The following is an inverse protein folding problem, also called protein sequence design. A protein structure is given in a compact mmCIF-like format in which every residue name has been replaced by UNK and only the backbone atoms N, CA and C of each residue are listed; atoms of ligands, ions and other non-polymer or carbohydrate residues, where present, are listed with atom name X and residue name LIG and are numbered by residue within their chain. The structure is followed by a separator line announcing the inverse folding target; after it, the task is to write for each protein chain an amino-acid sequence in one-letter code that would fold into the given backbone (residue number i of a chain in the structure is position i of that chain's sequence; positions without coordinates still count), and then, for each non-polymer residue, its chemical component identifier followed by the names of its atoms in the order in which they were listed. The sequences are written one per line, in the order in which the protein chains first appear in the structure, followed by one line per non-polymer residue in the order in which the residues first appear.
data_IF_602301203644
#
_entry.id   IF_602301203644
#
_cell.length_a   1.000
_cell.length_b   1.000
_cell.length_c   1.000
_cell.angle_alpha   90.00
_cell.angle_beta   90.00
_cell.angle_gamma   90.00
#
_symmetry.space_group_name_H-M   'P 1'
#
loop_
_entity.id
_entity.type
_entity.pdbx_description
1 polymer ?
#
# COMPACT_ATOMS: atom_id res chain seq x y z
N UNK A 1 53.92 40.02 8.17
CA UNK A 1 52.94 39.31 6.79
C UNK A 1 52.10 38.55 7.19
N UNK A 2 50.77 38.87 7.14
CA UNK A 2 49.63 37.62 6.97
C UNK A 2 48.64 38.23 5.76
N UNK A 3 48.85 37.06 4.80
CA UNK A 3 47.13 37.02 5.08
C UNK A 3 46.48 35.78 4.13
N UNK A 4 44.78 35.40 4.23
CA UNK A 4 44.42 34.45 4.14
C UNK A 4 44.21 32.76 4.81
N UNK A 5 42.92 32.92 6.03
CA UNK A 5 41.64 33.04 5.53
C UNK A 5 41.06 31.48 4.75
N UNK A 6 40.12 30.57 5.09
CA UNK A 6 39.17 30.07 4.58
C UNK A 6 39.38 28.96 4.31
N UNK A 7 39.02 27.77 5.03
CA UNK A 7 37.80 27.29 4.12
C UNK A 7 37.43 26.12 6.10
N UNK A 8 35.83 27.06 6.91
CA UNK A 8 35.04 26.59 6.49
C UNK A 8 34.78 25.04 6.43
N UNK A 9 34.44 24.36 7.54
CA UNK A 9 32.70 23.47 7.29
C UNK A 9 32.34 23.29 5.96
N UNK A 10 32.50 21.70 6.11
CA UNK A 10 31.83 20.90 5.72
C UNK A 10 31.26 19.50 6.42
N UNK A 11 30.53 19.93 7.58
CA UNK A 11 30.11 18.91 8.44
C UNK A 11 28.92 19.08 7.20
N UNK A 12 29.16 17.78 6.07
CA UNK A 12 28.17 17.94 5.06
C UNK A 12 26.62 17.79 5.83
N UNK A 13 25.47 18.24 5.27
CA UNK A 13 23.98 18.05 5.93
C UNK A 13 24.12 16.69 6.20
N UNK A 14 23.62 16.30 7.29
CA UNK A 14 22.99 14.96 7.04
C UNK A 14 21.82 14.80 6.53
N UNK A 15 21.96 14.10 4.76
CA UNK A 15 21.12 13.66 3.82
C UNK A 15 20.17 13.32 4.65
N UNK A 16 18.55 14.19 4.15
CA UNK A 16 17.54 13.37 4.69
C UNK A 16 17.55 11.72 4.38
N UNK A 17 17.36 10.59 4.66
CA UNK A 17 17.14 9.51 4.47
C UNK A 17 15.91 9.58 3.69
N UNK A 18 15.73 10.00 2.62
CA UNK A 18 14.49 10.47 1.83
C UNK A 18 14.53 8.78 0.62
N UNK A 19 14.93 8.05 0.93
CA UNK A 19 15.20 6.88 0.76
C UNK A 19 14.61 5.19 0.73
N UNK A 20 14.29 5.58 2.43
CA UNK A 20 13.59 4.20 2.83
C UNK A 20 12.24 3.88 2.75
N UNK A 21 11.33 4.92 3.30
CA UNK A 21 10.07 5.09 2.69
C UNK A 21 9.00 5.04 1.81
N UNK A 22 10.03 5.86 0.49
CA UNK A 22 9.29 6.08 -0.65
C UNK A 22 9.06 4.60 -1.52
N UNK A 23 10.21 4.17 -1.04
CA UNK A 23 10.90 2.85 -1.63
C UNK A 23 10.63 1.63 -1.20
N UNK A 24 9.89 1.41 0.32
CA UNK A 24 9.00 0.84 0.78
C UNK A 24 7.48 1.10 0.57
N UNK A 25 7.23 2.24 0.60
CA UNK A 25 5.79 1.93 -0.15
C UNK A 25 5.59 1.60 -1.75
N UNK A 26 6.90 2.22 -2.29
CA UNK A 26 6.59 1.15 -3.82
C UNK A 26 6.74 -0.47 -3.81
N UNK A 27 7.11 -0.80 -2.90
CA UNK A 27 7.38 -1.80 -2.70
C UNK A 27 6.14 -2.57 -2.69
N UNK A 28 5.33 -1.91 -1.43
CA UNK A 28 3.78 -2.77 -1.10
C UNK A 28 2.86 -2.32 -1.97
N UNK A 29 3.35 -0.99 -2.94
CA UNK A 29 2.28 -0.91 -3.77
C UNK A 29 2.48 -1.86 -5.34
N UNK A 30 3.72 -2.39 -5.05
CA UNK A 30 3.98 -3.53 -6.23
C UNK A 30 3.61 -4.62 -5.98
N UNK A 31 3.85 -5.24 -4.60
CA UNK A 31 3.18 -6.35 -4.10
C UNK A 31 1.89 -6.64 -4.19
N UNK A 32 1.20 -5.94 -3.67
CA UNK A 32 -0.03 -5.49 -4.05
C UNK A 32 -0.93 -5.89 -5.25
N UNK A 33 -0.07 -5.35 -5.94
CA UNK A 33 -0.86 -5.46 -7.54
C UNK A 33 -0.30 -6.30 -8.21
N UNK A 34 1.12 -7.30 -7.74
CA UNK A 34 1.06 -8.42 -8.14
C UNK A 34 -0.01 -9.34 -7.75
N UNK A 35 -0.54 -9.19 -6.10
CA UNK A 35 -1.36 -10.20 -5.89
C UNK A 35 -2.82 -9.71 -6.37
N UNK A 36 -3.18 -8.92 -6.78
CA UNK A 36 -4.53 -8.48 -7.68
C UNK A 36 -4.40 -8.91 -9.14
N UNK A 37 -3.10 -8.98 -9.39
CA UNK A 37 -3.10 -9.63 -11.18
C UNK A 37 -3.00 -11.10 -11.11
N UNK A 38 -2.97 -11.80 -9.76
CA UNK A 38 -2.97 -13.23 -10.05
C UNK A 38 -4.10 -13.78 -10.27
N UNK A 39 -4.38 -15.03 -11.46
CA UNK A 39 -5.40 -15.75 -11.42
C UNK A 39 -5.76 -16.42 -10.45
N UNK A 40 -7.02 -16.29 -9.79
CA UNK A 40 -7.48 -16.99 -8.66
C UNK A 40 -8.52 -16.79 -8.33
N UNK A 41 -8.88 -17.90 -7.16
CA UNK A 41 -10.57 -16.96 -6.23
C UNK A 41 -10.17 -16.00 -5.83
N UNK A 42 -11.22 -14.17 -6.02
CA UNK A 42 -11.11 -13.69 -5.53
C UNK A 42 -11.15 -13.22 -4.44
N UNK A 43 -11.62 -14.21 -3.34
CA UNK A 43 -11.48 -13.60 -1.90
C UNK A 43 -10.50 -14.20 -1.65
N UNK A 44 -9.75 -14.83 -1.74
CA UNK A 44 -8.21 -15.62 -1.71
C UNK A 44 -7.33 -14.71 -1.56
N UNK A 45 -6.87 -13.87 -3.12
CA UNK A 45 -6.70 -12.77 -2.79
C UNK A 45 -6.87 -11.36 -2.68
N UNK A 46 -8.79 -11.29 -2.40
CA UNK A 46 -8.38 -10.18 -1.40
C UNK A 46 -7.89 -9.93 -0.16
N UNK A 47 -7.73 -11.68 0.80
CA UNK A 47 -7.28 -11.85 1.70
C UNK A 47 -5.88 -11.46 2.02
N UNK A 48 -5.40 -12.40 1.13
CA UNK A 48 -3.59 -11.74 0.84
C UNK A 48 -3.44 -10.12 0.99
N UNK A 49 -3.98 -9.69 0.06
CA UNK A 49 -3.96 -8.24 -0.71
C UNK A 49 -4.25 -7.24 0.86
N UNK A 50 -5.54 -7.81 1.36
CA UNK A 50 -5.96 -6.88 3.10
C UNK A 50 -4.54 -7.42 4.02
N UNK A 51 -4.20 -8.34 4.03
CA UNK A 51 -2.80 -8.73 4.95
C UNK A 51 -1.93 -8.19 4.78
N UNK A 52 -1.68 -7.92 3.41
CA UNK A 52 -0.43 -7.02 2.72
C UNK A 52 -0.74 -5.38 2.76
N UNK A 53 -1.81 -4.97 2.73
CA UNK A 53 -2.09 -3.78 2.96
C UNK A 53 -1.92 -3.32 4.63
N UNK A 54 -2.66 -4.06 5.50
CA UNK A 54 -2.52 -4.24 6.86
C UNK A 54 -1.14 -3.72 7.30
N UNK A 55 -0.34 -5.07 6.73
CA UNK A 55 1.55 -4.86 7.12
C UNK A 55 1.99 -3.47 6.77
N UNK A 56 1.80 -3.01 5.79
CA UNK A 56 2.62 -1.85 5.02
C UNK A 56 1.74 -0.98 5.96
N UNK A 57 0.53 -0.76 6.39
CA UNK A 57 0.38 0.54 6.99
C UNK A 57 0.96 0.33 8.76
N UNK A 58 0.83 -0.68 9.51
CA UNK A 58 1.72 -1.02 10.44
C UNK A 58 3.02 -0.54 10.41
N UNK A 59 3.96 -0.88 9.84
CA UNK A 59 5.29 -0.55 8.93
C UNK A 59 5.46 1.02 8.71
N UNK A 60 4.05 1.21 8.94
CA UNK A 60 3.97 3.29 8.01
C UNK A 60 4.48 3.22 6.74
N UNK A 61 4.45 2.32 5.90
CA UNK A 61 4.90 2.22 4.55
C UNK A 61 4.04 3.32 3.51
N UNK A 62 3.02 2.86 3.99
CA UNK A 62 1.06 3.45 3.84
C UNK A 62 0.78 4.29 4.13
N UNK A 63 0.29 5.35 4.33
CA UNK A 63 -0.51 5.87 4.27
C UNK A 63 -2.15 5.98 4.51
N UNK A 64 -2.07 5.31 6.03
CA UNK A 64 -3.75 4.52 6.15
C UNK A 64 -4.86 5.83 6.40
N UNK A 65 -5.02 6.48 4.88
CA UNK A 65 -6.43 7.50 4.68
C UNK A 65 -7.63 6.94 4.95
N UNK A 66 -8.42 7.81 5.41
CA UNK A 66 -9.87 6.97 5.57
C UNK A 66 -10.59 6.38 4.63
N UNK A 67 -10.35 6.87 3.42
CA UNK A 67 -10.96 6.16 2.27
C UNK A 67 -10.28 5.08 1.54
N UNK A 68 -9.36 4.78 1.90
CA UNK A 68 -8.55 3.82 1.76
C UNK A 68 -8.84 2.39 3.17
N UNK A 69 -8.98 3.36 4.21
CA UNK A 69 -9.55 2.36 5.39
C UNK A 69 -11.34 1.78 5.50
N UNK A 70 -11.81 2.58 4.72
CA UNK A 70 -13.10 2.52 4.86
C UNK A 70 -13.38 1.52 2.88
N UNK A 71 -12.63 1.16 2.65
CA UNK A 71 -12.67 0.33 1.32
C UNK A 71 -11.70 -0.79 1.36
N UNK A 72 -10.91 -0.86 2.65
CA UNK A 72 -10.42 -2.37 3.12
C UNK A 72 -11.13 -2.72 4.14
N UNK A 73 -12.28 -2.09 4.90
CA UNK A 73 -13.75 -2.56 5.56
C UNK A 73 -14.58 -3.13 4.56
N UNK A 74 -14.60 -2.36 3.65
CA UNK A 74 -15.69 -3.03 2.69
C UNK A 74 -15.40 -4.34 1.95
N UNK A 75 -13.91 -4.29 1.54
CA UNK A 75 -13.37 -5.18 1.16
C UNK A 75 -13.52 -7.10 1.66
N UNK A 76 -13.16 -6.43 3.32
CA UNK A 76 -13.40 -7.25 4.57
C UNK A 76 -14.49 -7.89 4.74
N UNK A 77 -16.15 -6.66 5.01
CA UNK A 77 -17.26 -7.42 4.46
C UNK A 77 -17.83 -8.29 3.17
N UNK A 78 -17.05 -8.07 2.37
CA UNK A 78 -17.01 -8.70 0.95
C UNK A 78 -16.91 -10.45 0.70
N UNK A 79 -15.16 -10.57 1.23
CA UNK A 79 -14.86 -11.26 2.05
C UNK A 79 -15.72 -12.39 2.66
N UNK A 80 -15.71 -11.99 3.82
CA UNK A 80 -16.17 -12.64 4.80
C UNK A 80 -18.15 -12.70 4.42
N UNK A 81 -18.48 -12.28 3.40
CA UNK A 81 -20.03 -12.63 3.03
C UNK A 81 -19.71 -13.68 2.11
N UNK A 82 -18.69 -14.12 1.27
CA UNK A 82 -18.94 -15.17 -0.03
C UNK A 82 -18.22 -16.42 1.10
N UNK A 83 -17.66 -16.63 2.24
CA UNK A 83 -17.30 -17.55 3.10
C UNK A 83 -18.97 -18.19 3.85
N UNK A 84 -19.70 -17.34 4.21
CA UNK A 84 -21.10 -17.80 4.96
C UNK A 84 -22.49 -18.20 3.38
N UNK A 85 -22.09 -17.58 2.12
CA UNK A 85 -22.81 -18.16 1.19
C UNK A 85 -21.99 -18.29 -0.03
N UNK A 86 -23.01 -19.59 -0.48
CA UNK A 86 -22.26 -19.36 -2.31
C UNK A 86 -23.02 -18.21 -3.13
N UNK A 87 -22.58 -17.02 -2.81
CA UNK A 87 -22.79 -15.74 -3.50
C UNK A 87 -22.43 -15.96 -5.38
N UNK A 88 -22.94 -16.49 -5.78
CA UNK A 88 -22.82 -16.30 -7.15
C UNK A 88 -22.13 -15.02 -7.77
N UNK A 89 -20.99 -14.63 -8.20
CA UNK A 89 -20.21 -13.91 -8.90
C UNK A 89 -20.34 -12.68 -8.30
N UNK A 90 -21.16 -12.19 -7.50
CA UNK A 90 -21.25 -10.70 -7.67
C UNK A 90 -20.65 -10.38 -6.23
N UNK A 91 -20.35 -11.37 -4.95
CA UNK A 91 -19.33 -10.70 -4.12
C UNK A 91 -17.69 -11.08 -4.50
N UNK A 92 -17.30 -11.56 -5.58
CA UNK A 92 -16.10 -11.55 -6.57
C UNK A 92 -16.03 -10.68 -6.95
N UNK A 93 -16.95 -9.97 -8.04
CA UNK A 93 -16.99 -8.66 -8.75
C UNK A 93 -17.03 -7.51 -7.70
N UNK A 94 -17.53 -7.51 -6.31
CA UNK A 94 -17.44 -6.49 -5.50
C UNK A 94 -15.98 -6.41 -5.17
N UNK A 95 -15.11 -7.42 -5.02
CA UNK A 95 -13.96 -7.05 -4.43
C UNK A 95 -12.88 -6.98 -5.34
N UNK A 96 -13.15 -7.33 -6.92
CA UNK A 96 -12.22 -6.69 -7.60
C UNK A 96 -12.61 -5.21 -7.88
N UNK A 97 -13.56 -4.84 -7.77
CA UNK A 97 -13.89 -3.09 -7.77
C UNK A 97 -13.56 -2.85 -6.82
N UNK A 98 -13.08 -3.01 -5.44
CA UNK A 98 -12.69 -2.49 -4.50
C UNK A 98 -11.21 -2.43 -4.33
N UNK A 99 -10.55 -3.71 -4.95
CA UNK A 99 -8.71 -3.81 -4.84
C UNK A 99 -8.68 -3.07 -6.29
N UNK A 100 -9.41 -2.89 -6.97
CA UNK A 100 -8.42 -2.00 -8.12
C UNK A 100 -8.96 -0.13 -8.09
N UNK A 101 -10.36 -0.26 -7.08
CA UNK A 101 -10.38 1.41 -6.30
C UNK A 101 -8.91 1.41 -5.60
N UNK A 102 -8.67 0.46 -4.73
CA UNK A 102 -7.43 0.72 -3.81
C UNK A 102 -6.20 0.99 -4.21
N UNK A 103 -6.20 0.54 -5.41
CA UNK A 103 -4.35 0.80 -6.27
C UNK A 103 -4.54 1.83 -7.03
N UNK A 104 -5.81 2.39 -7.47
CA UNK A 104 -5.77 3.47 -8.21
C UNK A 104 -5.45 4.81 -6.94
N UNK A 105 -6.11 4.20 -5.54
CA UNK A 105 -6.22 5.54 -4.90
C UNK A 105 -4.55 5.44 -4.29
N UNK A 106 -3.66 4.44 -4.48
CA UNK A 106 -2.23 4.08 -3.86
C UNK A 106 -1.80 4.73 -4.51
N UNK A 107 -2.08 4.72 -6.14
CA UNK A 107 -1.10 5.15 -7.60
C UNK A 107 -1.25 6.70 -7.55
N UNK A 108 -1.79 7.21 -7.41
CA UNK A 108 -2.79 8.88 -7.10
C UNK A 108 -2.02 9.32 -5.58
N UNK A 109 -1.74 8.92 -4.52
CA UNK A 109 -1.17 9.15 -3.08
C UNK A 109 0.08 9.08 -3.07
#
# INVERSE_FOLDING_TARGET
MDPQTRAARDAGPPVPEAGTQGDSAATAKAEFRALIAEKGHAVDVARRAVERLERAFDDGDIERTPFIDQAVRDLQQAVEHDDGQKLGGKSAEASRFILKAIDRMLDGA
#
